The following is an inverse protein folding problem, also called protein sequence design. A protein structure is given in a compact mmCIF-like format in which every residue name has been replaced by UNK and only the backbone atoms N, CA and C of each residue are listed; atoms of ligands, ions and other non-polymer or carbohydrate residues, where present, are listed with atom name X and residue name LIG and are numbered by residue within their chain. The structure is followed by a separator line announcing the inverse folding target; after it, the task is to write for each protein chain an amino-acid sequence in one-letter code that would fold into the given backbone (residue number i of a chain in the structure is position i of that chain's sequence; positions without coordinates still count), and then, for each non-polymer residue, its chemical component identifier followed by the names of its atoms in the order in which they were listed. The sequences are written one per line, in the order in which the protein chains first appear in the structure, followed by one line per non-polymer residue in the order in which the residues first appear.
data_IF_685741543132
#
_entry.id   IF_685741543132
#
_cell.length_a   1.000
_cell.length_b   1.000
_cell.length_c   1.000
_cell.angle_alpha   90.00
_cell.angle_beta   90.00
_cell.angle_gamma   90.00
#
_symmetry.space_group_name_H-M   'P 1'
#
loop_
_entity.id
_entity.type
_entity.pdbx_description
1 polymer ?
#
# COMPACT_ATOMS: atom_id res chain seq x y z
N UNK A 1 14.54 -24.95 -17.25
CA UNK A 1 14.32 -23.63 -17.50
C UNK A 1 13.71 -22.87 -16.24
N UNK A 2 15.03 -21.73 -16.17
CA UNK A 2 14.73 -20.47 -15.04
C UNK A 2 12.95 -20.70 -14.56
N UNK A 3 12.87 -20.30 -13.82
CA UNK A 3 11.79 -19.67 -13.44
C UNK A 3 11.85 -18.43 -12.99
N UNK A 4 11.35 -17.62 -13.57
CA UNK A 4 11.45 -15.89 -13.13
C UNK A 4 9.68 -15.77 -11.97
N UNK A 5 10.46 -15.71 -11.73
CA UNK A 5 9.06 -14.95 -10.11
C UNK A 5 9.15 -13.46 -10.07
N UNK A 6 8.36 -12.88 -10.17
CA UNK A 6 8.24 -11.49 -10.24
C UNK A 6 7.03 -11.08 -9.26
N UNK A 7 7.29 -10.64 -7.98
CA UNK A 7 6.50 -9.84 -7.14
C UNK A 7 6.29 -8.15 -6.90
N UNK A 8 5.23 -7.59 -6.68
CA UNK A 8 5.17 -6.22 -6.25
C UNK A 8 5.15 -5.78 -4.87
N UNK A 9 5.81 -5.62 -4.73
CA UNK A 9 6.05 -4.62 -3.15
C UNK A 9 5.57 -2.96 -2.48
N UNK A 10 4.40 -2.81 -2.02
CA UNK A 10 3.58 -1.55 -1.88
C UNK A 10 4.37 -1.55 -0.49
N UNK A 11 5.29 0.15 -0.30
CA UNK A 11 5.38 0.55 0.86
C UNK A 11 4.55 1.99 1.12
N UNK A 12 4.11 2.05 2.40
CA UNK A 12 3.54 3.01 2.80
C UNK A 12 4.02 4.02 4.16
N UNK A 13 4.08 5.16 4.30
CA UNK A 13 4.85 5.80 5.20
C UNK A 13 3.95 7.32 5.51
N UNK A 14 4.01 7.68 6.48
CA UNK A 14 3.60 9.53 7.24
C UNK A 14 4.37 9.64 7.98
N UNK A 15 4.34 11.13 8.07
CA UNK A 15 4.93 12.01 8.86
C UNK A 15 3.81 13.02 9.30
N UNK A 16 3.92 14.03 10.38
CA UNK A 16 2.76 14.94 10.27
C UNK A 16 3.00 16.03 9.33
N UNK A 17 3.90 16.17 8.33
CA UNK A 17 4.13 17.13 7.35
C UNK A 17 3.11 16.27 5.96
N UNK A 18 3.22 15.22 5.66
CA UNK A 18 2.96 14.21 4.72
C UNK A 18 3.07 12.94 4.23
N UNK A 19 1.96 12.21 3.78
CA UNK A 19 2.43 10.97 3.55
C UNK A 19 2.37 10.33 1.77
N UNK A 20 2.85 8.95 2.23
CA UNK A 20 3.09 8.68 0.49
C UNK A 20 3.48 6.82 0.97
N UNK A 21 3.36 6.84 -0.68
CA UNK A 21 3.48 5.26 -1.21
C UNK A 21 4.19 5.19 -2.19
N UNK A 22 5.18 4.06 -2.46
CA UNK A 22 5.66 3.61 -3.07
C UNK A 22 5.71 2.05 -3.90
N UNK A 23 5.46 1.97 -5.02
CA UNK A 23 5.49 0.15 -5.48
C UNK A 23 6.93 -0.06 -6.02
N UNK A 24 7.53 -1.08 -5.55
CA UNK A 24 8.41 -1.44 -6.20
C UNK A 24 8.42 -3.02 -7.06
N UNK A 25 8.73 -3.59 -7.82
CA UNK A 25 8.82 -4.37 -8.68
C UNK A 25 9.91 -5.42 -8.24
N UNK A 26 9.84 -6.79 -7.47
CA UNK A 26 11.27 -7.23 -7.79
C UNK A 26 11.11 -8.73 -8.25
N UNK A 27 12.08 -8.67 -9.40
CA UNK A 27 11.99 -9.89 -9.81
C UNK A 27 13.42 -10.92 -9.61
N UNK A 28 13.36 -12.14 -9.50
CA UNK A 28 13.94 -13.29 -8.80
C UNK A 28 14.23 -14.28 -10.71
N UNK A 29 15.37 -14.20 -10.93
CA UNK A 29 15.90 -15.28 -12.03
C UNK A 29 17.37 -16.09 -11.45
N UNK A 30 17.35 -16.73 -11.85
CA UNK A 30 18.35 -17.84 -11.56
C UNK A 30 19.39 -17.30 -10.12
N UNK A 31 18.54 -16.78 -9.24
CA UNK A 31 19.28 -16.61 -7.97
C UNK A 31 19.92 -14.86 -7.75
N UNK A 32 19.41 -14.20 -8.89
CA UNK A 32 19.46 -13.00 -9.42
C UNK A 32 18.48 -12.55 -8.79
N UNK A 33 18.24 -11.40 -8.01
CA UNK A 33 17.82 -10.26 -7.86
C UNK A 33 17.84 -8.94 -7.78
N UNK A 34 16.64 -8.73 -8.52
CA UNK A 34 16.58 -7.06 -8.88
C UNK A 34 15.07 -6.48 -8.52
N UNK A 35 15.37 -5.18 -8.25
CA UNK A 35 14.23 -4.21 -7.76
C UNK A 35 14.49 -3.29 -8.15
N UNK A 36 13.51 -2.55 -8.82
CA UNK A 36 13.00 -1.50 -10.09
C UNK A 36 11.54 -0.90 -8.85
N UNK A 37 11.91 0.71 -9.12
CA UNK A 37 10.78 1.44 -8.71
C UNK A 37 9.71 1.64 -9.77
N UNK A 38 8.81 0.61 -9.49
CA UNK A 38 7.63 1.15 -10.65
C UNK A 38 6.51 2.67 -10.41
N UNK A 39 6.18 2.92 -9.54
CA UNK A 39 5.44 4.28 -9.21
C UNK A 39 5.97 5.00 -7.51
N UNK A 40 5.83 6.34 -7.71
CA UNK A 40 5.37 6.29 -6.21
C UNK A 40 4.99 7.58 -6.27
N UNK A 41 4.00 7.74 -5.06
CA UNK A 41 3.14 9.20 -4.61
C UNK A 41 3.31 9.48 -3.69
N UNK A 42 3.12 10.94 -3.07
CA UNK A 42 2.85 11.85 -2.06
C UNK A 42 1.90 12.76 -1.93
N UNK A 43 1.73 12.86 -1.25
CA UNK A 43 0.70 13.84 -0.48
C UNK A 43 1.15 14.74 0.71
N UNK A 44 1.31 16.42 0.65
CA UNK A 44 1.34 17.35 1.67
C UNK A 44 -0.02 16.64 2.67
N UNK A 45 0.69 16.97 4.58
CA UNK A 45 -0.67 16.76 5.23
C UNK A 45 -1.62 17.94 5.17
N UNK A 46 -3.00 17.23 5.52
CA UNK A 46 -3.72 18.02 5.32
C UNK A 46 -3.76 19.43 6.55
N UNK A 47 -4.21 20.70 6.44
CA UNK A 47 -4.22 21.85 6.84
C UNK A 47 -5.06 21.76 8.67
N UNK A 48 -6.30 20.89 8.23
CA UNK A 48 -6.63 20.57 9.43
C UNK A 48 -5.77 19.02 10.10
N UNK A 49 -4.83 19.63 10.96
CA UNK A 49 -4.34 18.70 11.79
C UNK A 49 -5.48 17.33 12.40
N UNK A 50 -4.49 15.36 11.26
CA UNK A 50 -4.52 14.81 11.82
C UNK A 50 -3.98 14.31 12.90
N UNK A 51 -3.64 12.77 13.56
CA UNK A 51 -3.26 12.21 14.63
C UNK A 51 -2.57 11.11 13.27
N UNK A 52 -1.05 11.01 14.05
CA UNK A 52 -0.05 10.05 12.99
C UNK A 52 -0.80 8.58 12.61
N UNK A 53 -1.22 8.14 13.51
CA UNK A 53 -2.11 6.83 12.79
C UNK A 53 -3.15 7.11 11.59
N UNK A 54 -4.22 8.38 11.48
CA UNK A 54 -5.01 8.69 10.69
C UNK A 54 -3.91 8.96 9.41
N UNK A 55 -3.10 9.87 9.44
CA UNK A 55 -2.09 10.18 8.65
C UNK A 55 -1.61 8.33 7.68
N UNK A 56 -1.01 7.59 8.75
CA UNK A 56 -0.47 6.22 7.76
C UNK A 56 -1.88 5.71 7.42
N UNK A 57 -3.03 5.68 8.00
CA UNK A 57 -4.01 5.17 7.15
C UNK A 57 -4.35 5.82 5.69
N UNK A 58 -3.95 6.96 5.89
CA UNK A 58 -4.05 7.71 4.34
C UNK A 58 -2.87 6.93 3.47
N UNK A 59 -1.71 7.38 4.03
CA UNK A 59 -0.84 6.38 3.28
C UNK A 59 -1.23 5.28 2.66
N UNK A 60 -1.95 4.67 3.30
CA UNK A 60 -1.92 2.90 2.92
C UNK A 60 -3.29 3.04 2.26
N UNK A 61 -3.99 3.93 2.06
CA UNK A 61 -5.13 4.60 1.39
C UNK A 61 -4.45 4.24 -0.11
N UNK A 62 -4.17 5.96 -0.47
CA UNK A 62 -3.20 5.81 -1.63
C UNK A 62 -2.16 4.75 -1.65
N UNK A 63 -1.59 3.71 -1.03
CA UNK A 63 -0.98 2.71 -1.74
C UNK A 63 -1.83 1.88 -2.74
N UNK A 64 -2.64 1.73 -1.52
CA UNK A 64 -3.70 0.45 -2.24
C UNK A 64 -4.39 1.34 -3.79
N UNK A 65 -4.69 2.74 -4.01
CA UNK A 65 -4.87 2.77 -4.89
C UNK A 65 -4.24 3.28 -6.08
N UNK A 66 -2.88 3.49 -6.01
CA UNK A 66 -1.91 3.52 -6.50
C UNK A 66 -1.20 1.78 -6.98
N UNK A 67 -1.40 0.94 -6.22
CA UNK A 67 -1.25 -0.48 -6.75
C UNK A 67 -2.31 -0.57 -8.15
N UNK A 68 -4.13 -0.25 -7.52
CA UNK A 68 -4.85 -0.67 -8.19
C UNK A 68 -4.66 0.26 -9.72
N UNK A 69 -4.07 1.74 -9.68
CA UNK A 69 -3.80 2.15 -10.81
C UNK A 69 -2.63 1.45 -11.80
N UNK A 70 -1.74 1.00 -11.24
CA UNK A 70 -0.23 -0.29 -11.63
C UNK A 70 -1.17 -1.13 -12.44
N UNK A 71 -1.69 -2.06 -11.48
CA UNK A 71 -2.17 -3.09 -12.42
C UNK A 71 -3.11 -3.04 -13.55
N UNK A 72 -3.92 -2.03 -13.25
CA UNK A 72 -4.85 -1.63 -14.47
C UNK A 72 -4.27 -0.95 -15.76
N UNK A 73 -2.87 -0.48 -15.77
CA UNK A 73 -2.14 0.08 -16.83
C UNK A 73 -1.09 -0.95 -17.77
N UNK A 74 -0.86 -2.07 -16.42
CA UNK A 74 0.07 -2.81 -17.12
C UNK A 74 -0.35 -4.43 -16.87
N UNK A 75 -1.74 -4.42 -17.11
CA UNK A 75 -2.43 -5.77 -17.12
C UNK A 75 -1.93 -6.95 -15.53
N UNK A 76 -1.12 -6.42 -14.31
CA UNK A 76 -0.64 -6.74 -13.73
C UNK A 76 -1.57 -7.44 -11.99
N UNK A 77 -2.71 -8.35 -12.60
CA UNK A 77 -3.57 -8.22 -11.18
C UNK A 77 -3.26 -9.83 -10.99
N UNK A 78 -2.76 -10.66 -11.61
CA UNK A 78 -2.13 -12.33 -11.22
C UNK A 78 -0.82 -11.70 -10.43
N UNK A 79 -0.29 -10.55 -10.41
CA UNK A 79 1.30 -10.60 -9.54
C UNK A 79 1.42 -10.86 -8.51
N UNK A 80 1.65 -11.79 -7.68
CA UNK A 80 1.83 -11.73 -6.02
C UNK A 80 2.23 -10.17 -5.61
N UNK A 81 1.26 -9.93 -4.93
CA UNK A 81 1.50 -8.24 -4.13
C UNK A 81 1.70 -8.49 -2.39
N UNK A 82 2.29 -7.74 -1.91
CA UNK A 82 3.00 -7.63 -0.98
C UNK A 82 2.65 -6.13 -0.58
N UNK A 83 2.01 -5.41 1.04
CA UNK A 83 1.44 -4.08 0.96
C UNK A 83 2.06 -3.89 2.49
N UNK A 84 2.83 -3.16 2.52
CA UNK A 84 3.97 -3.02 4.05
C UNK A 84 3.87 -1.64 4.70
N UNK A 85 3.72 -1.56 5.72
CA UNK A 85 3.62 -0.06 6.49
C UNK A 85 4.12 -0.82 7.73
N UNK A 86 4.65 0.32 9.09
CA UNK A 86 6.02 -0.04 9.87
C UNK A 86 4.24 0.11 11.43
N UNK A 87 3.15 0.79 10.77
CA UNK A 87 2.04 1.25 11.97
C UNK A 87 1.47 -0.13 12.56
N UNK A 88 1.41 -0.23 13.36
CA UNK A 88 1.16 -1.98 14.00
C UNK A 88 -0.42 -0.94 14.12
N UNK A 89 -1.15 0.83 14.66
CA UNK A 89 -2.33 0.24 14.56
C UNK A 89 -3.21 0.37 12.99
N UNK A 90 -2.20 0.90 12.13
CA UNK A 90 -2.97 0.90 10.81
C UNK A 90 -3.38 -0.55 10.80
N UNK A 91 -2.28 -1.75 11.02
CA UNK A 91 -2.66 -3.18 10.57
C UNK A 91 -3.38 -3.86 11.32
N UNK A 92 -3.54 -3.28 12.95
CA UNK A 92 -5.06 -3.64 13.69
C UNK A 92 -5.75 -2.91 13.07
N UNK A 93 -6.09 -1.88 12.66
CA UNK A 93 -7.39 -1.68 12.28
C UNK A 93 -8.13 -2.29 10.85
N UNK A 94 -6.99 -2.73 9.90
CA UNK A 94 -7.32 -3.25 8.69
C UNK A 94 -7.23 -4.60 9.03
N UNK A 95 -6.73 -5.21 9.83
CA UNK A 95 -7.54 -6.66 9.88
C UNK A 95 -8.50 -6.99 11.02
N UNK A 96 -8.79 -6.06 11.88
CA UNK A 96 -9.60 -6.24 12.65
C UNK A 96 -11.10 -5.73 12.44
N UNK A 97 -11.94 -6.36 12.53
CA UNK A 97 -13.74 -5.99 12.05
C UNK A 97 -13.74 -5.25 14.07
N UNK A 98 -13.97 -3.75 14.27
CA UNK A 98 -14.48 -3.26 16.03
C UNK A 98 -15.21 -2.07 15.01
N UNK A 99 -15.88 -1.47 16.05
CA UNK A 99 -16.65 0.01 15.90
C UNK A 99 -15.67 0.72 15.74
N UNK A 100 -15.55 0.97 14.61
CA UNK A 100 -14.15 2.67 14.56
C UNK A 100 -15.24 3.65 14.16
N UNK A 101 -14.44 4.69 13.99
CA UNK A 101 -14.99 6.24 13.84
C UNK A 101 -15.21 6.27 12.11
N UNK A 102 -15.97 6.74 12.08
CA UNK A 102 -16.27 6.89 10.36
C UNK A 102 -15.14 7.26 9.45
N UNK A 103 -14.12 8.01 10.07
CA UNK A 103 -12.91 8.43 9.02
C UNK A 103 -12.43 6.88 9.05
N UNK A 104 -12.38 6.27 10.09
CA UNK A 104 -11.21 4.77 9.89
C UNK A 104 -11.86 4.15 9.25
N UNK A 105 -12.88 3.64 9.89
CA UNK A 105 -14.17 2.93 8.90
C UNK A 105 -14.08 2.87 7.10
N UNK A 106 -14.21 3.80 6.72
CA UNK A 106 -13.99 4.02 5.74
C UNK A 106 -12.97 4.14 4.55
N UNK A 107 -11.98 4.30 5.43
CA UNK A 107 -10.54 3.89 4.57
C UNK A 107 -9.99 2.82 4.88
N UNK A 108 -10.85 1.84 5.91
CA UNK A 108 -9.92 0.38 5.81
C UNK A 108 -11.03 -0.25 4.82
N UNK A 109 -12.42 -0.17 4.78
CA UNK A 109 -13.04 -0.55 3.56
C UNK A 109 -12.83 -0.11 2.46
N UNK A 110 -12.22 1.24 2.00
CA UNK A 110 -11.32 1.49 0.66
C UNK A 110 -10.46 0.37 0.62
N UNK A 111 -9.34 0.71 1.28
CA UNK A 111 -8.02 -0.33 1.23
C UNK A 111 -8.50 -1.92 1.20
N UNK A 112 -9.54 -2.26 1.50
CA UNK A 112 -9.89 -3.92 1.68
C UNK A 112 -10.32 -4.47 0.57
N UNK A 113 -11.07 -2.76 -0.28
CA UNK A 113 -12.21 -3.17 -0.94
C UNK A 113 -10.93 -3.17 -2.34
N UNK A 114 -10.14 -2.01 -2.47
CA UNK A 114 -9.27 -2.13 -3.83
C UNK A 114 -7.89 -3.48 -3.76
N UNK A 115 -7.63 -4.18 -2.47
CA UNK A 115 -6.25 -4.90 -2.31
C UNK A 115 -7.23 -6.60 -1.67
N UNK A 116 -8.40 -6.74 -2.35
CA UNK A 116 -8.78 -8.03 -1.49
C UNK A 116 -7.89 -9.18 -2.83
N UNK A 117 -6.96 -9.60 -2.39
CA UNK A 117 -6.02 -10.66 -3.13
C UNK A 117 -4.64 -10.20 -2.42
N UNK A 118 -4.83 -9.27 -1.99
CA UNK A 118 -3.21 -8.77 -1.64
C UNK A 118 -2.69 -8.54 -0.35
N UNK A 119 -3.29 -9.10 0.74
CA UNK A 119 -3.37 -8.92 2.85
C UNK A 119 -2.81 -10.23 2.67
#
# INVERSE_FOLDING_TARGET
GSSKRLTLHVFCDASQKAYAAVIFARSEEDGVVKVELIQAKARVAPLKALSIPRLELLAATIGARLLQSVQQALGWFEIPTFMWTDSSTVLAWIQRQEEWSVFVRNRIREVRELTCGAV
#
